data_IF_645998365119
#
_entry.id   IF_645998365119
#
_cell.length_a   1.000
_cell.length_b   1.000
_cell.length_c   1.000
_cell.angle_alpha   90.00
_cell.angle_beta   90.00
_cell.angle_gamma   90.00
#
_symmetry.space_group_name_H-M   'P 1'
#
loop_
_entity.id
_entity.type
_entity.pdbx_description
1 polymer ?
#
# COMPACT_ATOMS: atom_id res chain seq x y z
N UNK A 1 3.80 12.62 2.32
CA UNK A 1 2.48 13.03 2.82
C UNK A 1 1.62 13.23 2.38
N UNK A 2 1.62 14.15 1.27
CA UNK A 2 0.59 14.07 0.28
C UNK A 2 0.48 14.18 -0.66
N UNK A 3 1.60 13.69 -1.02
CA UNK A 3 1.77 12.60 -2.56
C UNK A 3 1.79 11.54 -2.85
N UNK A 4 0.98 10.53 -3.58
CA UNK A 4 0.76 9.12 -3.47
C UNK A 4 2.38 8.60 -4.08
N UNK A 5 2.01 7.12 -4.01
CA UNK A 5 3.24 6.60 -4.84
C UNK A 5 3.98 7.24 -5.82
N UNK A 6 3.23 7.13 -7.01
CA UNK A 6 4.00 7.54 -8.34
C UNK A 6 4.18 9.26 -8.21
N UNK A 7 3.71 10.07 -7.56
CA UNK A 7 3.87 11.21 -7.41
C UNK A 7 4.96 11.47 -6.64
N UNK A 8 4.97 11.06 -5.38
CA UNK A 8 6.12 11.46 -4.58
C UNK A 8 7.50 11.02 -5.34
N UNK A 9 7.95 9.66 -6.05
CA UNK A 9 8.83 9.75 -7.17
C UNK A 9 9.14 10.91 -8.06
N UNK A 10 7.94 11.27 -8.45
CA UNK A 10 7.95 12.02 -9.68
C UNK A 10 8.54 13.49 -9.34
N UNK A 11 7.77 13.71 -8.03
CA UNK A 11 8.62 15.02 -7.80
C UNK A 11 10.09 14.97 -6.88
N UNK A 12 10.68 13.90 -6.97
CA UNK A 12 11.69 13.48 -6.47
C UNK A 12 12.97 12.90 -7.78
N UNK A 13 12.41 13.38 -8.76
CA UNK A 13 12.63 12.63 -9.94
C UNK A 13 14.17 13.28 -10.24
N UNK A 14 14.38 14.22 -10.41
CA UNK A 14 15.80 14.76 -10.16
C UNK A 14 16.88 14.27 -9.43
N UNK A 15 16.58 14.02 -8.03
CA UNK A 15 17.30 13.74 -7.03
C UNK A 15 17.49 11.70 -7.34
N UNK A 16 16.67 11.43 -7.57
CA UNK A 16 16.20 9.58 -8.12
C UNK A 16 17.11 9.37 -9.45
N UNK A 17 17.14 10.48 -10.57
CA UNK A 17 18.36 10.13 -11.24
C UNK A 17 20.37 10.19 -11.11
N UNK A 18 20.24 10.50 -10.22
CA UNK A 18 21.54 11.09 -9.59
C UNK A 18 21.76 9.90 -8.48
N UNK A 19 20.83 9.22 -7.94
CA UNK A 19 21.07 8.72 -6.57
C UNK A 19 21.90 7.19 -6.87
N UNK A 20 22.27 6.47 -5.95
CA UNK A 20 22.85 4.67 -6.03
C UNK A 20 21.27 4.29 -6.00
N UNK A 21 21.21 2.72 -7.40
CA UNK A 21 20.39 1.97 -6.89
C UNK A 21 19.83 1.45 -5.28
N UNK A 22 20.31 1.24 -4.33
CA UNK A 22 19.78 1.14 -3.37
C UNK A 22 19.33 2.75 -2.64
N UNK A 23 20.00 3.39 -2.66
CA UNK A 23 18.66 4.87 -2.47
C UNK A 23 17.81 4.53 -3.10
N UNK A 24 17.68 4.54 -4.29
CA UNK A 24 16.77 4.57 -5.07
C UNK A 24 15.56 3.57 -5.00
N UNK A 25 15.78 2.08 -4.29
CA UNK A 25 15.44 1.29 -3.39
C UNK A 25 14.40 1.44 -2.26
N UNK A 26 15.29 2.12 -1.90
CA UNK A 26 14.90 2.80 -0.51
C UNK A 26 13.76 3.72 -0.33
N UNK A 27 13.41 4.64 -1.61
CA UNK A 27 12.70 5.70 -1.51
C UNK A 27 11.55 5.03 -2.54
N UNK A 28 11.79 3.59 -3.38
CA UNK A 28 10.66 2.82 -3.96
C UNK A 28 10.07 2.10 -2.73
N UNK A 29 10.74 1.94 -1.66
CA UNK A 29 9.96 0.40 -0.40
C UNK A 29 9.19 1.77 0.83
N UNK A 30 9.70 3.34 1.01
CA UNK A 30 9.21 3.97 1.41
C UNK A 30 7.78 4.25 0.31
N UNK A 31 7.67 4.35 -0.59
CA UNK A 31 6.77 4.65 -1.27
C UNK A 31 5.40 3.48 -1.45
N UNK A 32 5.83 2.33 -1.32
CA UNK A 32 5.16 1.59 -0.51
C UNK A 32 3.56 1.19 0.92
N UNK A 33 4.32 3.01 0.94
CA UNK A 33 3.29 3.09 2.40
C UNK A 33 2.68 4.30 2.09
N UNK A 34 2.75 5.13 0.99
CA UNK A 34 2.45 6.22 1.14
C UNK A 34 0.94 6.48 0.64
N UNK A 35 0.14 7.67 0.99
CA UNK A 35 -0.98 7.62 0.26
C UNK A 35 -1.45 9.52 -0.27
N UNK A 36 -2.24 9.21 -1.06
CA UNK A 36 -2.07 10.55 -1.54
C UNK A 36 -3.28 11.00 -1.37
N UNK A 37 -2.97 12.35 -0.98
CA UNK A 37 -3.88 13.08 -0.14
C UNK A 37 -5.11 13.26 -1.13
N UNK A 38 -5.05 13.47 -2.31
CA UNK A 38 -6.23 13.31 -3.42
C UNK A 38 -7.46 12.19 -2.86
N UNK A 39 -7.00 11.27 -2.46
CA UNK A 39 -7.71 9.74 -1.88
C UNK A 39 -8.38 10.04 -0.59
N UNK A 40 -7.60 10.46 0.60
CA UNK A 40 -7.50 10.99 1.73
C UNK A 40 -9.26 11.40 2.03
N UNK A 41 -9.68 11.79 1.15
CA UNK A 41 -11.56 12.34 1.06
C UNK A 41 -12.31 11.12 0.59
N UNK A 42 -11.84 10.22 -0.01
CA UNK A 42 -12.70 9.00 -0.35
C UNK A 42 -12.38 8.32 1.32
N UNK A 43 -11.61 7.57 1.36
CA UNK A 43 -11.32 7.37 3.05
C UNK A 43 -12.02 7.43 3.80
N UNK A 44 -12.64 8.84 4.32
CA UNK A 44 -12.97 9.50 5.39
C UNK A 44 -14.68 8.84 5.09
N UNK A 45 -15.07 8.57 3.56
CA UNK A 45 -16.53 8.39 3.30
C UNK A 45 -16.63 7.34 3.50
N UNK A 46 -15.37 6.10 3.94
CA UNK A 46 -15.39 4.40 3.85
C UNK A 46 -15.93 3.80 5.70
N UNK A 47 -14.33 4.86 6.34
CA UNK A 47 -13.80 4.64 7.63
C UNK A 47 -13.39 5.55 8.63
N UNK A 48 -13.74 5.46 9.70
CA UNK A 48 -13.96 6.18 10.49
C UNK A 48 -12.17 7.76 10.65
N UNK A 49 -12.71 8.53 10.13
CA UNK A 49 -11.55 9.52 9.16
C UNK A 49 -10.77 10.15 10.32
N UNK A 50 -10.83 9.85 12.11
CA UNK A 50 -9.80 10.22 12.70
C UNK A 50 -8.20 8.92 12.70
N UNK A 51 -9.20 7.83 12.83
CA UNK A 51 -8.22 6.85 12.08
C UNK A 51 -7.27 7.02 10.71
N UNK A 52 -7.81 7.57 9.55
CA UNK A 52 -7.24 7.83 8.93
C UNK A 52 -6.00 8.97 8.66
N UNK A 53 -6.71 9.78 9.76
CA UNK A 53 -5.69 10.74 9.50
C UNK A 53 -4.35 10.59 10.93
N UNK A 54 -4.89 9.77 11.72
CA UNK A 54 -3.83 9.24 12.59
C UNK A 54 -2.68 8.11 11.69
N UNK A 55 -3.13 7.47 10.95
CA UNK A 55 -2.22 6.45 10.87
C UNK A 55 -1.42 7.20 9.18
N UNK A 56 -1.85 8.03 8.60
CA UNK A 56 -0.81 8.71 7.44
C UNK A 56 0.49 9.00 8.22
N UNK A 57 0.51 9.94 9.31
CA UNK A 57 1.77 10.66 9.87
C UNK A 57 2.47 8.89 10.46
N UNK A 58 1.75 7.98 11.10
CA UNK A 58 2.54 6.81 11.75
C UNK A 58 3.10 6.35 10.48
N UNK A 59 2.66 6.12 9.12
CA UNK A 59 3.25 5.50 8.48
C UNK A 59 4.44 5.89 7.66
N UNK A 60 4.98 7.50 7.63
CA UNK A 60 6.05 7.93 7.35
C UNK A 60 7.23 7.44 7.86
N UNK A 61 6.84 7.58 9.18
CA UNK A 61 7.62 6.64 10.63
C UNK A 61 8.45 5.15 10.29
N UNK A 62 7.07 5.12 10.62
CA UNK A 62 7.44 3.56 9.82
C UNK A 62 8.05 2.95 8.95
N UNK A 63 7.45 3.77 7.77
CA UNK A 63 8.37 3.61 6.77
C UNK A 63 10.18 3.83 6.71
N UNK A 64 10.56 5.30 7.31
CA UNK A 64 11.66 5.03 7.41
C UNK A 64 12.04 4.02 8.69
N UNK A 65 11.65 3.49 9.65
CA UNK A 65 12.11 2.61 10.44
C UNK A 65 12.46 1.20 9.80
N UNK A 66 11.68 0.46 8.73
CA UNK A 66 11.17 -0.07 7.93
C UNK A 66 12.45 -0.17 6.81
N UNK A 67 12.22 0.63 6.10
CA UNK A 67 12.96 1.13 4.91
C UNK A 67 14.63 1.13 5.35
N UNK A 68 15.04 1.23 6.82
CA UNK A 68 16.46 1.43 7.51
C UNK A 68 16.29 -0.20 8.05
N UNK A 69 15.68 -0.73 8.48
CA UNK A 69 15.66 -2.67 8.87
C UNK A 69 16.35 -3.12 7.62
N UNK A 70 15.29 -3.08 6.36
CA UNK A 70 14.93 -4.02 5.37
C UNK A 70 16.43 -3.56 4.67
N UNK A 71 16.70 -2.10 4.56
CA UNK A 71 17.79 -1.56 3.48
C UNK A 71 18.49 -0.90 4.03
N UNK A 72 19.25 -0.88 4.97
CA UNK A 72 20.49 0.14 5.48
C UNK A 72 21.53 0.87 4.92
N UNK A 73 21.12 2.03 4.27
CA UNK A 73 21.78 2.40 3.34
C UNK A 73 22.81 3.45 4.65
N UNK A 74 24.21 3.44 3.56
CA UNK A 74 25.22 4.41 4.32
C UNK A 74 25.23 5.79 3.28
N UNK A 75 25.49 7.12 3.48
CA UNK A 75 25.32 7.47 2.04
C UNK A 75 26.87 8.55 2.73
N UNK A 76 27.90 8.50 2.06
CA UNK A 76 29.52 8.82 2.05
C UNK A 76 28.41 10.65 1.69
N UNK A 77 29.47 11.35 2.47
CA UNK A 77 29.55 13.03 2.79
C UNK A 77 29.35 13.24 1.22
N UNK A 78 30.22 12.70 0.45
CA UNK A 78 30.59 13.15 -1.33
C UNK A 78 29.18 12.86 -2.12
N UNK A 79 28.35 11.44 -1.50
CA UNK A 79 27.29 11.82 -1.78
C UNK A 79 25.81 12.22 -1.04
N UNK A 80 26.10 12.50 -0.15
CA UNK A 80 25.09 13.77 0.29
C UNK A 80 24.74 15.02 -0.10
N UNK A 81 24.26 15.04 -1.21
CA UNK A 81 24.24 15.76 -2.38
C UNK A 81 22.37 15.99 -2.36
N UNK A 82 21.94 17.54 -2.22
CA UNK A 82 20.19 17.87 -2.58
C UNK A 82 20.36 18.13 -4.16
N UNK A 83 20.07 17.61 -4.73
CA UNK A 83 19.66 17.91 -6.22
C UNK A 83 18.35 18.70 -6.17
N UNK A 84 18.15 19.51 -6.16
CA UNK A 84 17.12 20.79 -6.15
C UNK A 84 16.80 20.85 -7.57
N UNK A 85 15.49 21.53 -8.07
CA UNK A 85 15.14 22.46 -9.30
C UNK A 85 15.55 23.36 -9.19
N UNK A 86 16.46 23.67 -8.68
CA UNK A 86 16.53 25.21 -8.27
C UNK A 86 17.43 25.99 -9.58
N UNK A 87 17.64 25.47 -10.61
CA UNK A 87 18.31 25.88 -12.34
C UNK A 87 17.21 25.93 -13.33
N UNK A 88 16.35 25.85 -13.06
CA UNK A 88 15.02 26.05 -14.01
C UNK A 88 14.13 27.48 -13.60
N UNK A 89 14.13 27.84 -14.15
CA UNK A 89 12.89 29.33 -13.56
C UNK A 89 11.50 28.80 -14.09
N UNK A 90 11.14 27.63 -13.42
CA UNK A 90 9.81 27.36 -13.68
C UNK A 90 9.15 28.48 -12.86
N UNK A 91 8.49 28.62 -14.10
CA UNK A 91 7.52 30.12 -13.65
C UNK A 91 6.28 29.80 -13.16
N UNK A 92 6.05 30.16 -12.37
CA UNK A 92 4.97 29.82 -11.16
C UNK A 92 3.45 29.84 -12.29
N UNK A 93 2.64 28.74 -12.91
CA UNK A 93 2.00 28.64 -13.28
C UNK A 93 0.87 29.49 -13.02
N UNK A 94 -0.02 30.53 -13.72
CA UNK A 94 -1.19 31.06 -13.37
C UNK A 94 -2.19 30.12 -12.59
N UNK A 95 -2.66 30.54 -11.49
CA UNK A 95 -3.85 29.86 -10.45
C UNK A 95 -4.92 29.16 -11.28
N UNK A 96 -5.83 29.20 -12.46
CA UNK A 96 -6.63 28.68 -12.95
C UNK A 96 -5.74 27.62 -14.01
N UNK A 97 -4.47 27.42 -14.39
CA UNK A 97 -4.00 26.89 -15.16
C UNK A 97 -3.21 25.80 -14.07
N UNK A 98 -2.53 25.85 -13.15
CA UNK A 98 -2.61 24.92 -12.16
C UNK A 98 -3.60 24.33 -11.56
N UNK A 99 -4.59 25.02 -11.27
CA UNK A 99 -5.99 24.03 -11.06
C UNK A 99 -6.52 23.51 -12.23
N UNK A 100 -6.83 24.10 -13.63
CA UNK A 100 -6.44 23.06 -14.58
C UNK A 100 -6.41 21.69 -14.73
N UNK A 101 -4.92 21.83 -14.28
CA UNK A 101 -3.95 20.93 -14.56
C UNK A 101 -4.13 19.79 -13.28
N UNK A 102 -4.77 20.35 -12.13
CA UNK A 102 -5.12 19.68 -11.36
C UNK A 102 -6.21 18.96 -10.69
N UNK A 103 -6.70 19.35 -11.94
CA UNK A 103 -8.66 18.51 -12.30
C UNK A 103 -8.29 17.67 -13.19
N UNK A 104 -7.29 17.70 -14.06
CA UNK A 104 -6.89 16.85 -14.99
C UNK A 104 -6.58 15.67 -14.65
N UNK A 105 -5.04 15.62 -13.15
CA UNK A 105 -4.68 14.99 -12.88
C UNK A 105 -5.38 13.78 -11.97
N UNK A 106 -6.23 14.11 -11.34
CA UNK A 106 -7.10 13.78 -10.44
C UNK A 106 -8.31 13.11 -11.24
N UNK A 107 -8.94 13.31 -12.63
CA UNK A 107 -9.88 12.57 -13.58
C UNK A 107 -9.05 11.59 -14.05
N UNK A 108 -7.44 11.61 -14.31
CA UNK A 108 -7.42 10.49 -14.56
C UNK A 108 -6.63 9.58 -13.81
N UNK A 109 -6.23 10.25 -12.56
CA UNK A 109 -6.12 9.13 -11.38
C UNK A 109 -7.16 8.83 -11.08
N UNK A 110 -8.44 9.07 -10.90
CA UNK A 110 -10.03 8.42 -10.43
C UNK A 110 -9.95 7.17 -11.97
N UNK A 111 -9.80 7.30 -12.76
CA UNK A 111 -9.57 6.21 -14.48
C UNK A 111 -8.84 5.63 -14.22
N UNK A 112 -7.44 5.44 -13.64
CA UNK A 112 -6.71 4.85 -13.35
C UNK A 112 -7.28 3.65 -11.85
N UNK A 113 -7.99 4.51 -11.15
CA UNK A 113 -8.56 3.71 -9.26
C UNK A 113 -9.27 2.55 -10.33
N UNK A 114 -10.12 3.18 -10.95
CA UNK A 114 -11.15 2.13 -11.45
C UNK A 114 -11.08 0.66 -12.22
N UNK A 115 -10.28 1.36 -13.24
CA UNK A 115 -9.47 0.59 -14.10
C UNK A 115 -8.91 -0.78 -13.62
N UNK A 116 -7.98 -0.29 -12.39
CA UNK A 116 -7.28 -1.18 -11.46
C UNK A 116 -8.53 -2.23 -10.61
N UNK A 117 -9.07 -1.39 -9.78
CA UNK A 117 -9.81 -2.44 -8.87
C UNK A 117 -10.98 -3.41 -9.76
N UNK A 118 -11.54 -2.78 -10.52
CA UNK A 118 -12.08 -3.81 -11.54
C UNK A 118 -11.26 -4.69 -12.16
N UNK A 119 -10.20 -4.61 -12.74
CA UNK A 119 -9.33 -5.64 -13.04
C UNK A 119 -8.79 -6.46 -12.04
N UNK A 120 -7.93 -5.82 -11.16
CA UNK A 120 -7.66 -6.90 -9.73
C UNK A 120 -8.94 -7.58 -8.96
N UNK A 121 -10.17 -6.99 -9.02
CA UNK A 121 -10.93 -7.19 -8.20
C UNK A 121 -11.63 -8.58 -9.23
N UNK A 122 -11.41 -8.69 -10.42
CA UNK A 122 -11.76 -9.42 -11.45
C UNK A 122 -10.72 -10.60 -11.42
N UNK A 123 -9.65 -10.59 -11.46
CA UNK A 123 -9.03 -10.91 -11.19
C UNK A 123 -8.62 -12.44 -9.92
N UNK A 124 -8.67 -11.75 -8.95
CA UNK A 124 -8.51 -11.97 -7.78
C UNK A 124 -10.08 -12.94 -7.63
N UNK A 125 -11.33 -12.92 -8.10
CA UNK A 125 -12.37 -13.76 -8.01
C UNK A 125 -12.43 -14.87 -8.97
N UNK A 126 -11.52 -14.14 -10.02
CA UNK A 126 -11.40 -15.43 -10.96
C UNK A 126 -10.30 -16.58 -10.08
N UNK A 127 -9.56 -16.09 -10.15
CA UNK A 127 -8.31 -17.14 -8.84
C UNK A 127 -8.79 -17.70 -7.78
N UNK A 128 -9.79 -16.84 -7.22
CA UNK A 128 -10.51 -17.33 -5.77
C UNK A 128 -11.37 -18.71 -6.28
N UNK A 129 -11.94 -18.49 -7.33
CA UNK A 129 -13.01 -19.68 -7.69
C UNK A 129 -12.03 -21.10 -8.35
N UNK A 130 -11.42 -20.65 -9.05
CA UNK A 130 -9.90 -21.28 -9.54
C UNK A 130 -9.68 -22.21 -8.01
N UNK A 131 -9.28 -21.50 -7.45
CA UNK A 131 -8.30 -22.60 -6.27
C UNK A 131 -9.55 -22.72 -5.37
N UNK A 132 -10.64 -22.53 -5.27
CA UNK A 132 -11.84 -23.23 -4.87
C UNK A 132 -12.46 -24.37 -5.53
N UNK A 133 -12.25 -24.35 -7.28
CA UNK A 133 -12.77 -25.38 -7.94
C UNK A 133 -11.34 -26.60 -7.93
N UNK A 134 -10.22 -26.36 -7.20
CA UNK A 134 -9.18 -27.49 -6.90
C UNK A 134 -8.88 -27.95 -5.49
N UNK A 135 -9.28 -26.95 -4.95
CA UNK A 135 -9.30 -27.19 -3.52
C UNK A 135 -10.60 -27.97 -2.95
N UNK A 136 -11.48 -27.83 -3.63
CA UNK A 136 -13.38 -29.00 -3.53
C UNK A 136 -12.90 -29.95 -3.95
N UNK A 137 -11.89 -30.20 -5.23
CA UNK A 137 -11.66 -31.72 -5.63
C UNK A 137 -10.90 -32.42 -4.81
N UNK A 138 -9.83 -31.88 -4.41
CA UNK A 138 -9.31 -32.12 -3.34
C UNK A 138 -9.86 -32.59 -1.90
N UNK A 139 -10.90 -31.70 -1.52
CA UNK A 139 -11.11 -31.74 -0.40
C UNK A 139 -12.44 -33.09 -0.49
N UNK A 140 -12.74 -33.06 -2.08
CA UNK A 140 -13.55 -34.68 -2.12
C UNK A 140 -13.29 -35.78 -2.24
N UNK A 141 -11.61 -35.87 -2.53
CA UNK A 141 -10.41 -37.08 -2.58
C UNK A 141 -10.13 -36.99 -0.94
N UNK A 142 -10.03 -36.28 -0.24
CA UNK A 142 -9.88 -36.26 0.96
C UNK A 142 -10.92 -36.61 2.18
N UNK A 143 -11.59 -36.10 1.72
CA UNK A 143 -13.19 -36.70 2.64
C UNK A 143 -13.40 -35.30 3.19
N UNK A 144 -13.08 -34.51 3.25
CA UNK A 144 -12.65 -33.06 3.99
C UNK A 144 -14.01 -32.47 2.66
N UNK A 145 -14.93 -31.90 3.56
CA UNK A 145 -16.04 -30.68 3.21
C UNK A 145 -15.49 -29.70 3.51
N UNK A 146 -15.54 -28.71 2.09
CA UNK A 146 -15.55 -27.47 1.87
C UNK A 146 -14.57 -27.50 1.06
N UNK A 147 -14.13 -26.12 0.17
CA UNK A 147 -13.26 -25.06 -0.29
C UNK A 147 -12.42 -24.14 0.24
N UNK A 148 -11.86 -23.85 -0.01
CA UNK A 148 -10.87 -22.78 0.48
C UNK A 148 -10.30 -21.93 -0.43
N UNK A 149 -10.57 -20.04 -0.21
CA UNK A 149 -10.48 -19.51 -1.58
C UNK A 149 -9.02 -18.61 -1.70
N UNK A 150 -8.80 -17.88 -1.91
CA UNK A 150 -7.45 -17.14 -1.82
C UNK A 150 -7.15 -16.58 -0.91
N UNK A 151 -8.41 -16.14 -0.19
CA UNK A 151 -8.31 -14.93 1.08
C UNK A 151 -7.87 -16.13 2.20
N UNK A 152 -8.67 -17.35 2.11
CA UNK A 152 -8.30 -17.78 3.43
C UNK A 152 -6.99 -18.61 3.14
N UNK A 153 -6.39 -18.87 2.11
CA UNK A 153 -5.14 -19.58 2.05
C UNK A 153 -4.09 -18.59 2.09
N UNK A 154 -4.26 -17.06 2.24
CA UNK A 154 -3.43 -16.21 2.46
C UNK A 154 -3.33 -15.39 3.35
N UNK A 155 -5.02 -16.04 4.15
CA UNK A 155 -5.20 -15.59 5.77
C UNK A 155 -4.48 -16.28 6.70
N UNK A 156 -4.06 -17.52 6.57
CA UNK A 156 -3.46 -18.20 7.46
C UNK A 156 -2.10 -17.82 7.64
N UNK A 157 -1.50 -16.85 6.82
CA UNK A 157 -0.12 -16.39 6.88
C UNK A 157 -0.07 -14.85 7.37
N UNK A 158 -1.15 -14.01 7.25
CA UNK A 158 -1.96 -12.98 8.14
C UNK A 158 -2.52 -13.14 9.47
N UNK A 159 -2.76 -14.55 9.88
CA UNK A 159 -3.38 -15.05 10.81
C UNK A 159 -2.69 -14.89 12.18
N UNK A 160 -1.07 -14.96 11.89
CA UNK A 160 -0.23 -14.70 13.22
C UNK A 160 -0.20 -13.11 13.83
N UNK A 161 -0.14 -12.80 12.85
CA UNK A 161 0.16 -11.22 12.71
C UNK A 161 -1.35 -10.25 13.10
N UNK A 162 -2.71 -10.60 12.70
CA UNK A 162 -3.74 -10.65 13.15
C UNK A 162 -3.90 -10.95 14.76
N UNK A 163 -3.32 -11.45 15.49
CA UNK A 163 -3.38 -12.62 17.09
C UNK A 163 -2.40 -11.40 17.69
N UNK A 164 -1.23 -11.67 16.77
CA UNK A 164 -0.16 -10.42 17.57
C UNK A 164 -0.26 -9.31 17.35
N UNK A 165 -1.57 -8.50 16.71
CA UNK A 165 -1.95 -7.30 17.20
C UNK A 165 -2.98 -7.08 18.39
N UNK A 166 -3.42 -7.99 18.76
CA UNK A 166 -3.96 -8.04 20.23
C UNK A 166 -5.80 -8.53 19.73
N UNK A 167 -5.83 -9.20 18.67
CA UNK A 167 -7.46 -9.10 18.60
C UNK A 167 -7.63 -10.59 18.73
N UNK A 168 -8.91 -11.08 19.04
CA UNK A 168 -9.53 -12.26 19.61
C UNK A 168 -9.30 -13.17 18.54
N UNK A 169 -9.48 -14.82 18.64
CA UNK A 169 -9.32 -15.41 17.93
C UNK A 169 -10.39 -15.43 16.71
N UNK A 170 -11.53 -15.59 16.97
CA UNK A 170 -12.64 -15.32 16.71
C UNK A 170 -12.56 -13.96 15.18
N UNK A 171 -12.06 -12.78 15.71
CA UNK A 171 -12.07 -11.58 14.83
C UNK A 171 -10.72 -11.88 13.87
N UNK A 172 -9.44 -12.22 14.81
CA UNK A 172 -8.09 -12.04 14.00
C UNK A 172 -8.26 -12.89 12.85
N UNK A 173 -8.94 -14.05 12.66
CA UNK A 173 -9.09 -14.99 11.53
C UNK A 173 -10.41 -14.04 10.64
N UNK A 174 -11.22 -12.92 11.25
CA UNK A 174 -11.59 -12.40 9.72
C UNK A 174 -10.51 -11.38 9.30
N UNK A 175 -9.99 -10.71 10.14
CA UNK A 175 -9.20 -9.59 9.99
C UNK A 175 -8.20 -9.73 9.10
N UNK A 176 -7.70 -11.20 9.91
CA UNK A 176 -6.60 -11.56 8.59
C UNK A 176 -6.46 -11.81 7.47
N UNK A 177 -7.68 -12.36 7.09
CA UNK A 177 -8.65 -12.64 5.80
C UNK A 177 -8.74 -11.02 4.64
N UNK A 178 -8.98 -10.44 5.05
CA UNK A 178 -8.93 -8.84 4.88
C UNK A 178 -8.10 -8.59 4.68
N UNK A 179 -6.98 -8.21 5.91
CA UNK A 179 -5.14 -8.04 4.87
C UNK A 179 -4.87 -8.66 4.53
N UNK A 180 -5.24 -9.87 4.23
CA UNK A 180 -4.66 -10.86 2.91
C UNK A 180 -5.30 -10.45 1.66
N UNK A 181 -6.69 -10.07 1.78
CA UNK A 181 -7.45 -9.48 0.65
C UNK A 181 -6.92 -8.22 0.25
N UNK A 182 -6.37 -7.27 1.06
CA UNK A 182 -6.08 -5.61 0.61
C UNK A 182 -4.52 -5.93 -0.26
N UNK A 183 -3.78 -7.21 0.17
CA UNK A 183 -2.36 -7.33 -0.64
C UNK A 183 -2.54 -7.84 -1.99
N UNK A 184 -3.61 -8.11 -1.98
CA UNK A 184 -3.94 -9.09 -3.44
C UNK A 184 -4.49 -8.39 -4.56
N UNK A 185 -5.37 -7.56 -3.72
CA UNK A 185 -6.49 -6.69 -4.61
C UNK A 185 -5.58 -4.81 -4.30
N UNK A 186 -6.79 -4.42 -3.13
CA UNK A 186 -6.67 -2.87 -3.37
C UNK A 186 -6.77 -2.65 -1.93
N UNK A 187 -7.08 -1.84 -0.91
CA UNK A 187 -7.44 -1.13 -0.19
C UNK A 187 -9.25 -0.63 0.12
N UNK A 188 -9.19 0.02 -1.02
CA UNK A 188 -10.75 0.07 -1.47
C UNK A 188 -11.62 -0.70 -1.22
N UNK A 189 -10.81 -2.33 -1.89
CA UNK A 189 -12.09 -2.73 -2.10
C UNK A 189 -12.60 -3.93 -0.78
N UNK A 190 -11.24 -3.90 0.37
CA UNK A 190 -11.17 -4.13 1.62
C UNK A 190 -12.41 -3.21 2.40
N UNK A 191 -11.97 -1.58 2.23
CA UNK A 191 -12.91 -0.79 2.67
C UNK A 191 -14.34 -0.71 2.66
N UNK A 192 -15.10 -1.11 0.63
CA UNK A 192 -16.06 -1.06 0.51
C UNK A 192 -16.64 -2.14 1.54
N UNK A 193 -16.17 -3.12 1.36
CA UNK A 193 -16.80 -4.35 2.03
C UNK A 193 -17.12 -4.26 3.81
N UNK A 194 -16.16 -3.65 4.35
CA UNK A 194 -16.37 -3.33 6.01
C UNK A 194 -17.23 -1.96 6.19
N UNK A 195 -16.84 -1.19 5.11
CA UNK A 195 -17.99 0.54 5.10
C UNK A 195 -19.23 0.31 6.12
N UNK A 196 -20.06 -0.65 5.84
CA UNK A 196 -21.14 -0.92 6.22
C UNK A 196 -21.23 -1.21 7.79
N UNK A 197 -20.39 -2.23 8.11
CA UNK A 197 -20.56 -2.94 9.33
C UNK A 197 -19.27 -2.11 10.36
N UNK A 198 -18.55 -1.17 10.15
CA UNK A 198 -16.90 -0.63 10.34
C UNK A 198 -17.50 -0.16 12.09
N UNK A 199 -18.52 0.52 12.30
CA UNK A 199 -19.46 1.16 13.11
C UNK A 199 -20.30 0.08 14.29
N UNK A 200 -19.81 -1.19 13.29
CA UNK A 200 -20.32 -1.97 14.97
C UNK A 200 -19.15 -2.74 15.40
N UNK A 201 -18.04 -2.86 14.82
CA UNK A 201 -16.90 -3.10 15.68
C UNK A 201 -16.79 -2.61 16.77
N UNK A 202 -15.81 -3.58 17.58
CA UNK A 202 -15.06 -3.14 18.87
C UNK A 202 -14.09 -2.20 18.59
N UNK A 203 -13.74 -0.94 19.34
CA UNK A 203 -12.94 0.12 19.27
C UNK A 203 -11.40 -0.48 19.24
N UNK A 204 -11.19 -1.56 19.66
CA UNK A 204 -10.01 -2.01 18.73
C UNK A 204 -9.69 -2.80 17.74
N UNK A 205 -10.70 -3.11 17.34
CA UNK A 205 -10.73 -4.01 15.84
C UNK A 205 -11.16 -3.19 14.75
N UNK A 206 -11.75 -2.05 14.84
CA UNK A 206 -12.35 -0.96 14.24
C UNK A 206 -10.36 -0.05 13.92
N UNK A 207 -10.22 -0.03 15.18
CA UNK A 207 -8.62 0.49 15.29
C UNK A 207 -7.83 -0.09 14.00
N UNK A 208 -7.44 -1.25 14.30
CA UNK A 208 -6.41 -2.16 13.78
C UNK A 208 -6.42 -2.65 12.11
N UNK A 209 -8.11 -2.91 11.48
CA UNK A 209 -8.20 -2.94 10.50
C UNK A 209 -8.19 -1.48 9.45
N UNK A 210 -8.78 -0.29 10.30
CA UNK A 210 -8.64 0.57 9.43
C UNK A 210 -7.31 1.00 9.19
N UNK A 211 -6.56 1.12 10.29
CA UNK A 211 -5.39 1.71 10.07
C UNK A 211 -4.30 0.83 9.53
N UNK A 212 -4.63 -0.63 9.10
CA UNK A 212 -3.87 -1.40 8.43
C UNK A 212 -4.11 -1.30 7.32
N UNK A 213 -5.36 -0.60 7.13
CA UNK A 213 -5.90 -0.44 4.97
C UNK A 213 -5.41 1.02 4.70
N UNK A 214 -5.05 1.80 5.59
CA UNK A 214 -4.40 3.12 5.19
C UNK A 214 -2.66 3.13 4.65
N UNK A 215 -2.92 2.21 3.75
CA UNK A 215 -1.88 2.49 3.14
C UNK A 215 -1.98 1.80 1.68
N UNK A 216 -0.93 1.79 0.41
CA UNK A 216 -1.24 1.60 -1.02
C UNK A 216 -0.37 0.16 -1.04
N UNK A 217 0.21 -0.61 0.23
CA UNK A 217 0.83 -1.99 0.47
C UNK A 217 0.39 -3.11 -0.72
N UNK A 218 -0.09 -3.25 -1.91
CA UNK A 218 -0.28 -4.46 -2.74
C UNK A 218 0.31 -4.40 -4.21
N UNK A 219 0.06 -5.55 -4.22
CA UNK A 219 0.69 -5.95 -5.90
C UNK A 219 0.49 -4.91 -6.84
N UNK A 220 -0.69 -4.27 -7.36
CA UNK A 220 -0.60 -3.31 -7.91
C UNK A 220 0.15 -1.90 -7.95
N UNK A 221 0.45 -1.53 -6.41
CA UNK A 221 1.51 -0.54 -6.24
C UNK A 221 2.72 -0.58 -6.50
N UNK A 222 2.94 -1.96 -6.48
CA UNK A 222 3.94 -2.46 -7.06
C UNK A 222 4.64 -1.90 -8.62
N UNK A 223 3.22 -2.30 -9.45
CA UNK A 223 3.75 -2.23 -10.71
C UNK A 223 3.68 -0.48 -11.04
N UNK A 224 2.84 0.01 -10.75
CA UNK A 224 2.85 1.83 -10.51
C UNK A 224 4.15 2.04 -9.89
N UNK A 225 4.87 1.71 -9.19
CA UNK A 225 6.13 2.53 -8.41
C UNK A 225 7.03 2.26 -9.49
N UNK A 226 7.08 0.61 -10.18
CA UNK A 226 8.29 0.19 -11.33
C UNK A 226 7.94 0.78 -12.43
N UNK A 227 7.14 1.11 -13.32
CA UNK A 227 6.48 1.60 -13.88
C UNK A 227 7.20 3.28 -14.51
N UNK A 228 6.33 3.50 -13.18
CA UNK A 228 6.95 4.91 -12.69
C UNK A 228 8.55 5.40 -12.97
N UNK A 229 9.38 4.77 -11.97
CA UNK A 229 11.35 4.68 -11.79
C UNK A 229 11.63 4.55 -13.72
N UNK A 230 11.10 3.21 -14.34
CA UNK A 230 11.50 3.21 -15.67
C UNK A 230 11.58 4.50 -16.56
N UNK A 231 10.36 5.42 -16.50
CA UNK A 231 9.88 6.31 -17.09
C UNK A 231 11.46 7.44 -16.19
N UNK A 232 11.36 7.60 -15.37
CA UNK A 232 12.51 8.80 -14.25
C UNK A 232 14.16 8.51 -14.91
N UNK A 233 14.35 7.22 -13.87
CA UNK A 233 15.77 7.00 -13.81
C UNK A 233 15.78 6.27 -14.85
N UNK A 234 17.44 5.82 -15.16
CA UNK A 234 18.06 5.08 -15.86
C UNK A 234 17.77 3.07 -16.34
N UNK A 235 17.67 2.51 -17.22
CA UNK A 235 17.61 1.36 -17.36
C UNK A 235 18.19 0.53 -16.34
N UNK A 236 19.49 0.47 -15.98
CA UNK A 236 20.59 -0.42 -15.09
C UNK A 236 19.73 -0.27 -13.51
N UNK A 237 19.15 1.28 -12.92
CA UNK A 237 18.60 1.04 -11.45
C UNK A 237 17.23 1.09 -11.82
N UNK A 238 16.37 0.55 -12.78
CA UNK A 238 14.92 0.48 -12.75
C UNK A 238 15.03 -1.00 -12.75
N UNK A 239 16.05 -1.79 -13.75
CA UNK A 239 15.83 -3.18 -13.81
C UNK A 239 16.90 -3.88 -12.39
N UNK A 240 17.76 -2.76 -11.43
CA UNK A 240 17.70 -3.20 -10.45
C UNK A 240 16.27 -3.25 -9.36
N UNK A 241 15.81 -2.05 -8.94
CA UNK A 241 15.31 -2.17 -7.99
C UNK A 241 13.71 -3.50 -8.30
N UNK A 242 13.77 -3.72 -9.47
CA UNK A 242 12.27 -4.78 -9.96
C UNK A 242 12.93 -6.20 -9.86
N UNK A 243 14.31 -6.36 -9.47
CA UNK A 243 14.66 -7.78 -8.58
C UNK A 243 14.18 -7.80 -7.04
N UNK A 244 14.09 -7.20 -6.56
CA UNK A 244 13.48 -7.01 -5.23
C UNK A 244 12.14 -6.46 -4.85
N UNK A 245 11.47 -6.38 -5.86
CA UNK A 245 9.88 -6.80 -5.63
C UNK A 245 9.13 -7.34 -4.25
N UNK A 246 9.69 -8.49 -4.37
CA UNK A 246 9.30 -9.30 -2.75
C UNK A 246 9.57 -8.14 -1.65
N UNK A 247 10.30 -7.50 -1.55
CA UNK A 247 10.84 -6.85 -0.62
C UNK A 247 10.13 -5.64 -0.51
N UNK A 248 10.19 -4.95 -1.76
CA UNK A 248 9.31 -3.57 -1.50
C UNK A 248 7.64 -3.97 -0.92
N UNK A 249 7.05 -5.19 -1.92
CA UNK A 249 5.78 -5.34 -1.05
C UNK A 249 6.39 -5.99 0.48
N UNK A 250 6.74 -6.59 1.20
CA UNK A 250 7.21 -6.51 2.94
C UNK A 250 7.36 -5.78 3.35
N UNK A 251 8.02 -4.86 3.27
CA UNK A 251 8.06 -3.24 3.64
C UNK A 251 6.31 -2.14 3.38
N UNK A 252 6.31 -2.40 2.69
CA UNK A 252 4.78 -1.97 2.64
C UNK A 252 3.80 -2.57 3.69
N UNK A 253 3.73 -4.26 4.23
CA UNK A 253 3.28 -4.97 4.70
C UNK A 253 3.55 -4.69 6.23
N UNK A 254 4.86 -4.46 6.11
CA UNK A 254 5.35 -4.50 7.62
C UNK A 254 5.00 -3.00 8.13
N UNK A 255 4.93 -1.40 7.80
CA UNK A 255 4.72 -0.35 7.57
C UNK A 255 3.18 -0.55 8.21
N UNK A 256 2.12 -1.14 7.31
CA UNK A 256 1.04 -1.17 7.46
C UNK A 256 1.14 -1.78 8.89
N UNK A 257 1.34 -3.19 9.36
CA UNK A 257 1.32 -3.73 10.18
C UNK A 257 1.83 -3.53 11.89
N UNK A 258 2.84 -2.35 11.37
CA UNK A 258 3.43 -1.65 12.61
C UNK A 258 2.57 -0.53 12.51
N UNK A 259 1.87 0.18 11.49
CA UNK A 259 0.46 0.86 12.48
C UNK A 259 -0.59 0.84 12.91
N UNK A 260 -0.83 -0.29 12.32
CA UNK A 260 -2.13 -0.97 12.95
C UNK A 260 -1.49 -1.54 14.56
N UNK A 261 -0.33 -1.68 14.67
CA UNK A 261 0.08 -2.16 16.20
C UNK A 261 0.06 -0.83 16.93
N UNK A 262 0.99 -0.14 16.17
CA UNK A 262 0.46 1.39 17.35
C UNK A 262 -0.47 1.88 17.38
N UNK A 263 -1.24 2.01 16.82
CA UNK A 263 -3.12 2.53 17.07
C UNK A 263 -3.66 1.59 18.05
N UNK A 264 -3.52 0.49 17.74
CA UNK A 264 -4.30 -0.63 18.84
C UNK A 264 -3.85 -0.91 19.76
N UNK A 265 -2.52 -0.42 20.64
CA UNK A 265 -2.24 -0.89 21.60
C UNK A 265 -2.58 0.79 22.50
N UNK A 266 -3.45 1.45 21.72
CA UNK A 266 -4.06 2.99 22.62
C UNK A 266 -5.33 2.72 22.10
N UNK A 267 -6.01 1.92 21.38
CA UNK A 267 -7.32 2.14 21.37
C UNK A 267 -8.20 0.65 21.50
N UNK A 268 -8.46 0.28 22.56
CA UNK A 268 -9.43 -1.19 23.17
C UNK A 268 -10.98 -1.05 23.15
#
# INVERSE_FOLDING_TARGET
MFLGNTEALAVSSEQLKRMNEMRVLTIAMMSMSSVSGAIVGAYVQMVPGELVLTAIPLNIVNAIIVSCLLNPVSVEEKEDIIYSLKNNEVERQPFFSFLGDSVLAAGKLVLIIIAFVISFVALADLFDRFINLITGLIGGWIGIKGSFGLNQILGVFMYPFALLLGLPYDEAWLVAQQMAKKIVTNEFVVMGEISKDIASYTPHHRAVITTFLISFANFSTIGMIIGTLKGIVDKKTSDFVSKYVPMMLLSGILVSLLTAAFVGLFAW
#
